data_IF_185649678661
#
_entry.id   IF_185649678661
#
_cell.length_a   1.000
_cell.length_b   1.000
_cell.length_c   1.000
_cell.angle_alpha   90.00
_cell.angle_beta   90.00
_cell.angle_gamma   90.00
#
_symmetry.space_group_name_H-M   'P 1'
#
loop_
_entity.id
_entity.type
_entity.pdbx_description
1 polymer ?
#
# COMPACT_ATOMS: atom_id res chain seq x y z
N UNK A 1 -7.44 47.34 -10.83
CA UNK A 1 -9.09 48.25 -10.05
C UNK A 1 -9.90 47.16 -10.80
N UNK A 2 -11.05 46.12 -10.36
CA UNK A 2 -10.76 46.35 -8.87
C UNK A 2 -12.35 44.98 -8.68
N UNK A 3 -12.12 43.93 -8.06
CA UNK A 3 -13.32 42.99 -7.49
C UNK A 3 -14.17 44.52 -6.94
N UNK A 4 -16.06 43.81 -6.75
CA UNK A 4 -16.05 43.22 -5.61
C UNK A 4 -17.35 41.65 -5.89
N UNK A 5 -16.66 40.56 -5.26
CA UNK A 5 -18.11 39.51 -4.89
C UNK A 5 -19.69 39.90 -4.69
N UNK A 6 -20.49 39.05 -4.94
CA UNK A 6 -22.05 39.34 -4.08
C UNK A 6 -22.53 38.21 -4.64
N UNK A 7 -22.66 36.74 -3.69
CA UNK A 7 -23.36 36.79 -2.35
C UNK A 7 -24.66 36.15 -2.40
N UNK A 8 -24.72 35.12 -3.05
CA UNK A 8 -26.26 34.67 -3.12
C UNK A 8 -26.15 33.48 -1.76
N UNK A 9 -27.11 34.35 -0.74
CA UNK A 9 -28.12 34.16 0.43
C UNK A 9 -29.20 33.16 0.21
N UNK A 10 -29.19 32.48 1.20
CA UNK A 10 -30.20 31.04 1.09
C UNK A 10 -31.42 31.86 1.64
N UNK A 11 -32.46 31.65 1.00
CA UNK A 11 -33.76 32.32 1.19
C UNK A 11 -34.51 31.74 2.18
N UNK A 12 -34.98 32.20 3.32
CA UNK A 12 -35.89 31.10 4.29
C UNK A 12 -37.75 31.65 3.73
N UNK A 13 -38.32 30.79 4.00
CA UNK A 13 -39.38 30.39 3.52
C UNK A 13 -40.12 29.61 4.39
N UNK A 14 -41.78 30.43 5.43
CA UNK A 14 -41.89 29.37 5.96
C UNK A 14 -43.53 29.52 5.51
N UNK A 15 -43.85 28.11 6.23
CA UNK A 15 -44.69 27.56 6.19
C UNK A 15 -46.05 27.95 4.83
N UNK A 16 -46.66 26.81 4.34
CA UNK A 16 -48.26 26.07 4.51
C UNK A 16 -48.54 25.31 3.67
N UNK A 17 -49.06 23.40 4.13
CA UNK A 17 -50.01 23.16 4.02
C UNK A 17 -50.15 23.02 2.24
N UNK A 18 -50.23 21.56 1.97
CA UNK A 18 -51.27 21.15 1.41
C UNK A 18 -50.71 19.35 0.82
N UNK A 19 -51.13 18.09 1.29
CA UNK A 19 -50.97 16.63 0.98
C UNK A 19 -51.00 16.23 -0.36
N UNK A 20 -50.17 15.39 -1.17
CA UNK A 20 -49.85 14.62 -1.82
C UNK A 20 -48.84 13.21 -1.91
N UNK A 21 -49.91 12.25 -1.62
CA UNK A 21 -49.21 11.18 -1.39
C UNK A 21 -48.30 10.50 -2.60
N UNK A 22 -47.08 10.77 -2.86
CA UNK A 22 -46.56 9.72 -3.81
C UNK A 22 -44.72 9.41 -3.20
N UNK A 23 -44.85 8.38 -1.90
CA UNK A 23 -43.29 8.04 -1.80
C UNK A 23 -42.57 7.06 -2.92
N UNK A 24 -42.19 7.79 -3.85
CA UNK A 24 -40.83 7.33 -4.75
C UNK A 24 -40.17 6.13 -3.74
N UNK A 25 -39.80 4.87 -3.95
CA UNK A 25 -39.28 4.36 -3.63
C UNK A 25 -37.79 4.10 -3.79
N UNK A 26 -36.48 5.40 -3.23
CA UNK A 26 -35.76 5.35 -3.02
C UNK A 26 -35.25 4.01 -2.60
N UNK A 27 -35.03 3.15 -3.44
CA UNK A 27 -34.17 2.07 -2.85
C UNK A 27 -33.03 2.54 -1.81
N UNK A 28 -33.77 2.05 -0.42
CA UNK A 28 -32.58 2.13 0.69
C UNK A 28 -31.38 0.98 0.63
N UNK A 29 -30.25 1.07 0.21
CA UNK A 29 -29.22 0.66 0.39
C UNK A 29 -28.98 -0.02 1.54
N UNK A 30 -29.12 -1.79 1.30
CA UNK A 30 -29.14 -2.42 2.47
C UNK A 30 -27.83 -2.07 3.29
N UNK A 31 -27.83 -1.26 4.16
CA UNK A 31 -27.03 -0.96 5.19
C UNK A 31 -26.08 -2.22 6.41
N UNK A 32 -25.32 -2.78 6.53
CA UNK A 32 -25.37 -4.15 6.84
C UNK A 32 -24.66 -3.57 8.38
N UNK A 33 -24.80 -3.82 9.53
CA UNK A 33 -24.09 -4.04 10.52
C UNK A 33 -23.17 -4.83 10.95
N UNK A 34 -21.98 -4.02 11.18
CA UNK A 34 -20.39 -4.96 11.20
C UNK A 34 -20.80 -5.86 12.44
N UNK A 35 -20.36 -7.09 12.67
CA UNK A 35 -20.44 -8.21 14.12
C UNK A 35 -19.48 -7.63 14.50
N UNK A 36 -18.47 -7.62 14.33
CA UNK A 36 -17.23 -7.50 15.42
C UNK A 36 -17.12 -6.07 15.95
N UNK A 37 -17.55 -4.54 15.37
CA UNK A 37 -17.42 -3.21 15.76
C UNK A 37 -19.18 -2.43 15.92
N UNK A 38 -19.73 -3.56 16.40
CA UNK A 38 -21.15 -3.05 16.64
C UNK A 38 -21.49 -3.33 18.61
N UNK A 39 -20.87 -2.09 19.01
CA UNK A 39 -20.98 -2.02 20.99
C UNK A 39 -22.53 -1.57 20.71
N UNK A 40 -23.25 -2.27 21.90
CA UNK A 40 -24.04 -2.29 22.35
C UNK A 40 -24.55 -0.62 23.33
N UNK A 41 -23.40 -0.20 23.92
CA UNK A 41 -23.52 0.68 24.58
C UNK A 41 -22.52 1.98 24.01
N UNK A 42 -22.61 1.63 22.38
CA UNK A 42 -21.66 2.55 21.44
C UNK A 42 -22.48 3.98 21.58
N UNK A 43 -22.14 5.24 21.43
CA UNK A 43 -22.14 6.41 21.71
C UNK A 43 -22.43 7.36 20.42
N UNK A 44 -22.13 6.58 19.49
CA UNK A 44 -21.75 7.49 17.89
C UNK A 44 -21.78 6.10 16.84
N UNK A 45 -22.74 6.41 15.68
CA UNK A 45 -23.10 5.16 14.53
C UNK A 45 -21.97 6.02 13.64
N UNK A 46 -20.90 5.33 12.89
CA UNK A 46 -20.00 5.62 11.58
C UNK A 46 -20.71 4.87 10.59
N UNK A 47 -20.80 5.50 9.77
CA UNK A 47 -21.20 4.88 8.00
C UNK A 47 -20.22 5.01 7.23
N UNK A 48 -19.46 3.49 7.03
CA UNK A 48 -18.17 3.93 6.20
C UNK A 48 -19.15 2.34 4.59
N UNK A 49 -19.30 3.20 3.54
CA UNK A 49 -19.96 2.73 2.45
C UNK A 49 -21.22 1.84 2.76
N UNK A 50 -21.84 0.61 2.52
CA UNK A 50 -22.58 -0.32 3.39
C UNK A 50 -22.61 -0.61 4.59
N UNK A 51 -21.63 -0.16 5.29
CA UNK A 51 -21.24 -1.01 6.54
C UNK A 51 -21.58 0.33 7.62
N UNK A 52 -22.48 -0.21 9.07
CA UNK A 52 -22.74 0.71 10.19
C UNK A 52 -21.46 -0.03 11.24
N UNK A 53 -20.98 0.89 11.79
CA UNK A 53 -20.43 0.73 12.61
C UNK A 53 -21.00 1.16 13.96
N UNK A 54 -21.31 1.04 15.14
CA UNK A 54 -21.67 1.53 16.67
C UNK A 54 -20.32 1.67 17.61
N UNK A 55 -19.64 2.72 17.77
CA UNK A 55 -18.71 2.80 18.70
C UNK A 55 -18.23 3.76 19.84
N UNK A 56 -17.74 4.00 20.16
CA UNK A 56 -17.57 5.62 21.39
C UNK A 56 -16.63 6.60 21.00
N UNK A 57 -17.73 7.81 21.02
CA UNK A 57 -16.81 9.47 20.56
C UNK A 57 -15.65 9.44 21.69
N UNK A 58 -15.83 8.92 22.90
CA UNK A 58 -14.59 9.13 23.70
C UNK A 58 -13.51 8.81 23.61
N UNK A 59 -13.10 7.70 22.53
CA UNK A 59 -12.24 7.21 22.10
C UNK A 59 -11.61 7.82 20.89
N UNK A 60 -12.96 8.00 19.84
CA UNK A 60 -12.56 8.45 18.82
C UNK A 60 -11.90 10.19 19.01
N UNK A 61 -11.68 10.97 20.04
CA UNK A 61 -11.95 12.45 20.21
C UNK A 61 -10.45 12.35 21.38
N UNK A 62 -10.09 11.19 21.89
CA UNK A 62 -9.30 10.73 22.48
C UNK A 62 -7.78 10.47 21.14
N UNK A 63 -8.39 10.32 20.25
CA UNK A 63 -6.41 9.62 19.13
C UNK A 63 -7.24 10.65 17.78
N UNK A 64 -8.11 11.16 17.07
CA UNK A 64 -8.76 12.17 16.05
C UNK A 64 -8.74 13.30 16.90
N UNK A 65 -7.81 14.23 16.46
CA UNK A 65 -8.34 15.37 16.64
C UNK A 65 -9.41 16.18 15.93
N UNK A 66 -9.94 15.46 14.68
CA UNK A 66 -10.61 15.66 13.64
C UNK A 66 -11.84 15.31 14.43
N UNK A 67 -12.01 13.92 14.66
CA UNK A 67 -13.11 13.28 15.90
C UNK A 67 -13.36 14.47 17.21
N UNK A 68 -12.56 14.70 18.03
CA UNK A 68 -12.87 15.91 18.80
C UNK A 68 -13.14 16.77 18.51
N UNK A 69 -13.15 17.61 17.46
CA UNK A 69 -13.81 18.93 17.19
C UNK A 69 -15.36 18.51 16.78
N UNK A 70 -15.12 17.39 15.74
CA UNK A 70 -16.70 17.44 14.99
C UNK A 70 -17.58 16.80 16.24
N UNK A 71 -17.11 15.93 17.45
CA UNK A 71 -17.89 15.54 18.26
C UNK A 71 -18.17 16.85 19.47
N UNK A 72 -16.95 17.68 19.85
CA UNK A 72 -17.37 18.87 20.36
C UNK A 72 -18.40 19.91 19.81
N UNK A 73 -18.36 19.90 18.31
CA UNK A 73 -19.84 20.84 17.93
C UNK A 73 -20.72 19.74 17.66
N UNK A 74 -21.03 18.55 17.75
CA UNK A 74 -22.37 17.63 18.21
C UNK A 74 -22.59 17.00 19.26
N UNK A 75 -21.85 17.97 20.76
CA UNK A 75 -22.00 17.12 21.95
C UNK A 75 -22.11 18.14 23.32
N UNK A 76 -23.17 18.17 23.92
CA UNK A 76 -23.25 18.06 25.08
C UNK A 76 -23.48 16.65 25.72
N UNK A 77 -22.83 16.42 26.21
CA UNK A 77 -22.55 14.88 27.70
C UNK A 77 -22.24 14.02 26.67
N UNK A 78 -20.82 13.40 26.99
CA UNK A 78 -20.70 11.93 27.94
C UNK A 78 -19.76 11.65 28.54
N UNK A 79 -19.14 10.96 29.13
CA UNK A 79 -18.21 10.54 29.89
C UNK A 79 -17.15 9.51 29.15
N UNK A 80 -16.10 9.75 30.01
CA UNK A 80 -14.63 8.08 29.29
C UNK A 80 -14.93 7.36 29.61
N UNK A 81 -14.85 5.78 28.79
CA UNK A 81 -14.46 4.69 28.92
C UNK A 81 -13.73 4.35 28.27
N UNK A 82 -12.37 3.56 28.98
CA UNK A 82 -11.14 3.31 28.33
C UNK A 82 -11.39 1.75 27.81
N UNK A 83 -10.76 1.54 26.28
CA UNK A 83 -10.64 0.20 25.82
C UNK A 83 -9.84 0.48 25.09
N UNK A 84 -8.10 -0.14 25.58
CA UNK A 84 -7.19 -0.06 24.90
C UNK A 84 -7.12 -1.21 24.31
N UNK A 85 -7.16 -1.52 22.89
CA UNK A 85 -7.32 -2.61 22.30
C UNK A 85 -6.86 -2.49 21.06
N UNK A 86 -5.71 -2.39 20.67
CA UNK A 86 -5.00 -2.39 19.55
C UNK A 86 -3.96 -3.57 19.28
N UNK A 87 -5.00 -4.98 19.37
CA UNK A 87 -4.08 -5.98 19.27
C UNK A 87 -4.20 -6.54 18.44
N UNK A 88 -4.60 -5.53 17.49
CA UNK A 88 -4.59 -6.36 15.16
C UNK A 88 -3.19 -6.08 15.24
N UNK A 89 -2.31 -5.25 15.79
CA UNK A 89 -0.48 -5.15 15.76
C UNK A 89 0.34 -5.83 16.64
N UNK A 90 0.22 -7.33 16.45
CA UNK A 90 1.16 -8.02 17.30
C UNK A 90 2.56 -8.47 17.05
N UNK A 91 3.41 -7.60 17.72
CA UNK A 91 4.72 -6.97 16.84
C UNK A 91 5.75 -8.74 16.30
N UNK A 92 5.14 -9.78 16.82
CA UNK A 92 5.45 -11.06 16.32
C UNK A 92 4.80 -12.19 15.21
N UNK A 93 3.99 -11.37 14.66
CA UNK A 93 3.86 -12.18 13.29
C UNK A 93 4.19 -11.80 12.06
N UNK A 94 4.58 -12.74 11.45
CA UNK A 94 5.06 -13.36 9.84
C UNK A 94 4.11 -12.09 9.14
N UNK A 95 5.00 -11.72 8.30
CA UNK A 95 4.56 -10.35 7.35
C UNK A 95 3.64 -11.01 6.49
N UNK A 96 2.14 -10.56 6.04
CA UNK A 96 1.94 -11.29 5.34
C UNK A 96 0.80 -10.61 4.12
N UNK A 97 0.36 -10.65 3.48
CA UNK A 97 -0.44 -10.08 2.31
C UNK A 97 -1.72 -9.17 3.18
N UNK A 98 -2.44 -9.79 3.90
CA UNK A 98 -3.40 -9.22 4.88
C UNK A 98 -2.84 -7.82 5.91
N UNK A 99 -1.71 -8.49 6.41
CA UNK A 99 -0.78 -7.68 7.50
C UNK A 99 -0.64 -6.31 6.34
N UNK A 100 0.13 -6.23 5.37
CA UNK A 100 0.52 -5.21 4.68
C UNK A 100 -0.98 -4.42 4.01
N UNK A 101 -1.58 -4.73 3.67
CA UNK A 101 -2.76 -4.16 3.28
C UNK A 101 -3.64 -3.43 3.86
N UNK A 102 -3.76 -3.97 5.44
CA UNK A 102 -4.11 -3.80 6.91
C UNK A 102 -3.66 -2.60 6.89
N UNK A 103 -2.19 -2.91 7.09
CA UNK A 103 -0.83 -1.46 7.41
C UNK A 103 -1.57 -0.31 6.38
N UNK A 104 -1.46 -0.53 4.84
CA UNK A 104 -1.64 0.50 4.37
C UNK A 104 -3.30 1.25 4.63
N UNK A 105 -4.27 0.34 4.87
CA UNK A 105 -5.15 1.07 4.76
C UNK A 105 -5.69 1.64 6.47
N UNK A 106 -4.85 1.39 7.45
CA UNK A 106 -4.80 2.21 8.91
C UNK A 106 -3.97 3.39 8.56
N UNK A 107 -2.52 3.24 7.96
CA UNK A 107 -1.87 4.35 7.65
C UNK A 107 -3.34 5.56 6.64
N UNK A 108 -3.47 5.35 5.95
CA UNK A 108 -4.17 6.21 4.88
C UNK A 108 -5.26 6.45 5.66
N UNK A 109 -6.30 6.26 6.84
CA UNK A 109 -7.00 6.64 7.41
C UNK A 109 -6.59 7.10 8.79
N UNK A 110 -5.48 6.66 9.08
CA UNK A 110 -4.52 7.88 10.18
C UNK A 110 -4.38 9.13 9.64
N UNK A 111 -3.76 8.99 8.89
CA UNK A 111 -3.59 10.10 8.01
C UNK A 111 -4.75 11.27 7.33
N UNK A 112 -5.51 10.80 7.20
CA UNK A 112 -6.97 11.62 7.22
C UNK A 112 -7.52 11.78 8.37
N UNK A 113 -7.48 11.57 9.15
CA UNK A 113 -8.37 11.49 10.66
C UNK A 113 -7.22 11.89 11.61
N UNK A 114 -6.06 12.26 11.72
CA UNK A 114 -4.88 12.95 11.81
C UNK A 114 -4.58 11.67 13.50
N UNK A 115 -4.79 10.56 12.83
CA UNK A 115 -4.80 9.41 14.33
C UNK A 115 -2.75 9.36 14.03
N UNK A 116 -2.22 10.11 15.08
CA UNK A 116 -0.59 10.28 14.51
C UNK A 116 0.39 8.74 15.10
N UNK A 117 -0.51 8.94 16.79
CA UNK A 117 0.00 7.06 17.16
C UNK A 117 -0.14 6.03 16.03
N UNK A 118 -1.67 5.68 15.67
CA UNK A 118 -1.58 5.00 14.52
C UNK A 118 -1.00 4.78 13.40
N UNK A 119 -0.70 6.28 13.07
CA UNK A 119 0.02 6.16 11.63
C UNK A 119 1.26 5.41 11.99
N UNK A 120 2.06 6.04 12.78
CA UNK A 120 3.26 6.07 13.26
C UNK A 120 3.48 4.18 13.36
N UNK A 121 2.51 3.72 14.20
CA UNK A 121 2.50 2.09 14.16
C UNK A 121 2.00 1.46 13.02
N UNK A 122 1.57 1.86 11.77
CA UNK A 122 1.12 1.42 10.66
C UNK A 122 2.60 1.38 10.07
N UNK A 123 3.07 2.95 9.80
CA UNK A 123 4.35 2.62 9.41
C UNK A 123 5.33 2.57 9.29
N UNK A 124 5.52 2.06 11.32
CA UNK A 124 6.45 0.67 11.45
C UNK A 124 6.22 -1.00 11.32
N UNK A 125 5.00 -0.69 11.19
CA UNK A 125 4.98 -2.34 10.49
C UNK A 125 5.08 -2.35 8.97
N UNK A 126 4.56 -1.08 8.54
CA UNK A 126 5.03 -1.08 6.72
C UNK A 126 6.81 -1.30 6.22
N UNK A 127 7.16 -0.76 7.46
CA UNK A 127 8.95 -0.72 7.02
C UNK A 127 9.84 -1.95 7.06
N UNK A 128 8.62 -3.01 7.81
CA UNK A 128 9.19 -4.75 7.95
C UNK A 128 9.05 -5.63 6.54
N UNK A 129 8.05 -4.79 5.95
CA UNK A 129 8.01 -5.05 4.32
C UNK A 129 8.48 -4.21 3.55
N UNK A 130 8.59 -3.25 3.14
CA UNK A 130 9.46 -1.99 2.81
C UNK A 130 10.49 -1.25 3.55
N UNK A 131 11.46 -1.96 3.89
CA UNK A 131 12.61 -1.31 4.91
C UNK A 131 13.24 -0.46 3.67
N UNK A 132 13.78 0.42 4.04
CA UNK A 132 14.99 1.77 3.78
C UNK A 132 16.37 1.40 3.38
N UNK A 133 16.56 -0.33 4.25
CA UNK A 133 18.14 -0.43 3.72
C UNK A 133 18.00 -1.86 2.51
N UNK A 134 18.49 -1.90 1.60
CA UNK A 134 19.00 -3.09 0.64
C UNK A 134 19.42 -4.56 1.79
N UNK A 135 19.96 -4.31 2.35
CA UNK A 135 20.54 -5.51 2.94
C UNK A 135 19.47 -6.09 3.99
N UNK A 136 18.93 -5.36 4.42
CA UNK A 136 17.03 -6.12 5.14
C UNK A 136 16.48 -6.71 4.06
N UNK A 137 16.36 -6.12 2.81
CA UNK A 137 15.71 -6.92 1.61
C UNK A 137 16.41 -8.16 1.59
N UNK A 138 17.38 -8.00 1.11
CA UNK A 138 18.00 -9.53 0.79
C UNK A 138 18.03 -10.66 1.68
N UNK A 139 17.92 -10.31 2.96
CA UNK A 139 17.83 -11.25 4.36
C UNK A 139 16.43 -11.43 4.29
N UNK A 140 15.67 -11.13 3.99
CA UNK A 140 14.14 -10.85 3.45
C UNK A 140 13.90 -10.99 2.62
N UNK A 141 13.41 -11.93 1.68
CA UNK A 141 12.83 -11.51 0.31
C UNK A 141 11.44 -11.21 0.06
N UNK A 142 11.32 -10.23 -0.52
CA UNK A 142 9.63 -9.42 -0.28
C UNK A 142 9.02 -10.76 0.08
N UNK A 143 8.49 -10.85 1.11
CA UNK A 143 7.47 -11.93 0.81
C UNK A 143 6.08 -11.38 0.59
N UNK A 144 6.21 -10.58 -0.12
CA UNK A 144 5.38 -10.11 -1.04
C UNK A 144 5.16 -10.70 -2.57
N UNK A 145 6.46 -11.11 -2.61
CA UNK A 145 6.77 -11.69 -4.22
C UNK A 145 6.42 -13.17 -4.47
N UNK A 146 5.21 -13.32 -4.11
CA UNK A 146 4.99 -14.75 -4.90
C UNK A 146 4.00 -15.15 -5.37
N UNK A 147 3.01 -13.77 -5.77
CA UNK A 147 1.86 -14.12 -6.78
C UNK A 147 1.45 -12.50 -7.45
N UNK A 148 0.86 -12.54 -8.67
CA UNK A 148 0.84 -11.22 -9.43
C UNK A 148 -0.36 -10.12 -8.67
N UNK A 149 -1.05 -10.73 -7.48
CA UNK A 149 -1.71 -9.88 -6.78
C UNK A 149 -1.16 -9.37 -5.40
N UNK A 150 -0.12 -9.55 -5.61
CA UNK A 150 0.88 -9.48 -4.29
C UNK A 150 1.80 -8.64 -4.35
N UNK A 151 2.50 -8.12 -5.40
CA UNK A 151 3.16 -7.05 -5.79
C UNK A 151 2.70 -5.80 -5.68
N UNK A 152 1.02 -5.81 -6.34
CA UNK A 152 0.77 -4.40 -6.49
C UNK A 152 0.22 -3.88 -5.35
N UNK A 153 0.39 -4.41 -3.66
CA UNK A 153 0.88 -3.52 -3.10
C UNK A 153 1.79 -2.90 -2.69
N UNK A 154 3.13 -2.93 -3.29
CA UNK A 154 4.18 -1.69 -3.61
C UNK A 154 3.82 -0.54 -4.12
N UNK A 155 2.80 -0.20 -5.20
CA UNK A 155 2.20 0.61 -5.32
C UNK A 155 1.23 1.26 -4.48
N UNK A 156 0.48 0.77 -3.61
CA UNK A 156 -0.12 1.58 -2.48
C UNK A 156 0.95 1.96 -1.91
N UNK A 157 1.96 0.96 -1.62
CA UNK A 157 2.97 1.62 -0.50
C UNK A 157 3.46 2.74 -1.11
N UNK A 158 3.90 3.27 -2.06
CA UNK A 158 4.70 4.07 -2.90
C UNK A 158 4.03 5.44 -2.86
N UNK A 159 2.45 5.13 -3.22
CA UNK A 159 1.72 6.33 -3.50
C UNK A 159 1.02 6.63 -1.54
N UNK A 160 1.22 5.75 -0.81
CA UNK A 160 0.94 5.92 0.75
C UNK A 160 2.34 7.28 1.03
N UNK A 161 3.59 6.30 0.85
CA UNK A 161 4.32 7.08 1.40
C UNK A 161 4.98 8.62 0.79
N UNK A 162 4.08 8.85 -0.73
CA UNK A 162 3.85 10.08 -1.19
C UNK A 162 3.13 10.84 -0.36
N UNK A 163 1.49 10.60 -0.24
CA UNK A 163 0.58 10.79 0.65
C UNK A 163 0.85 11.70 1.80
N UNK A 164 1.90 10.60 3.31
CA UNK A 164 2.43 10.72 4.25
C UNK A 164 3.80 11.59 4.48
N UNK A 165 4.31 11.91 3.46
CA UNK A 165 5.79 12.13 3.23
C UNK A 165 6.45 11.67 4.10
N UNK A 166 6.71 10.41 4.03
CA UNK A 166 7.47 9.60 4.58
C UNK A 166 8.58 8.64 3.18
N UNK A 167 9.56 9.20 2.88
CA UNK A 167 10.66 8.76 2.50
C UNK A 167 11.22 7.61 2.19
N UNK A 168 11.11 6.93 3.27
CA UNK A 168 12.18 5.82 3.58
C UNK A 168 11.45 4.84 2.99
N UNK A 169 10.30 4.67 2.73
CA UNK A 169 9.69 4.03 2.38
C UNK A 169 9.77 3.32 0.87
N UNK A 170 9.98 4.09 0.21
CA UNK A 170 10.15 4.85 -1.63
C UNK A 170 11.36 3.99 -2.04
N UNK A 171 12.44 3.36 -1.28
CA UNK A 171 13.50 2.73 -2.63
C UNK A 171 13.15 1.23 -2.63
N UNK A 172 12.58 1.06 -1.69
CA UNK A 172 12.31 -0.97 -1.79
C UNK A 172 11.05 -0.98 -2.33
N UNK A 173 9.74 0.14 -1.90
CA UNK A 173 8.85 -0.07 -2.58
C UNK A 173 8.89 0.31 -3.99
N UNK A 174 9.53 1.30 -4.45
CA UNK A 174 9.48 1.66 -5.83
C UNK A 174 10.76 0.58 -6.33
N UNK A 175 11.40 -0.43 -5.93
CA UNK A 175 12.06 -1.67 -6.30
C UNK A 175 10.96 -2.66 -6.68
N UNK A 176 10.44 -2.92 -5.33
CA UNK A 176 9.46 -4.10 -5.56
C UNK A 176 8.21 -3.76 -6.90
N UNK A 177 7.91 -2.46 -7.40
CA UNK A 177 7.51 -1.95 -8.49
C UNK A 177 7.90 -2.50 -9.63
N UNK A 178 9.12 -2.17 -9.86
CA UNK A 178 10.33 -2.31 -10.66
C UNK A 178 9.65 -4.67 -11.16
N UNK A 179 9.80 -5.22 -10.18
CA UNK A 179 9.65 -6.40 -10.16
C UNK A 179 8.84 -6.91 -10.75
N UNK A 180 7.42 -6.00 -11.32
CA UNK A 180 6.38 -6.38 -11.65
C UNK A 180 6.01 -6.28 -12.87
N UNK A 181 5.38 -7.21 -13.97
CA UNK A 181 5.15 -7.24 -15.08
C UNK A 181 4.31 -5.79 -15.54
N UNK A 182 4.47 -5.38 -16.50
CA UNK A 182 4.53 -3.60 -16.85
C UNK A 182 2.84 -4.05 -17.37
N UNK A 183 1.87 -5.45 -17.28
CA UNK A 183 0.80 -5.16 -17.41
C UNK A 183 -0.01 -5.17 -15.86
N UNK A 184 0.51 -5.51 -14.72
CA UNK A 184 0.33 -5.72 -13.87
C UNK A 184 0.09 -4.47 -12.90
N UNK A 185 1.73 -3.37 -13.63
CA UNK A 185 1.85 -2.10 -12.93
C UNK A 185 1.02 -1.35 -13.92
N UNK A 186 0.32 -1.72 -14.51
CA UNK A 186 -0.80 -0.61 -15.43
C UNK A 186 -2.23 -0.81 -15.28
N UNK A 187 -2.43 -2.09 -14.40
CA UNK A 187 -3.78 -2.45 -14.01
C UNK A 187 -3.80 -2.27 -12.17
N UNK A 188 -3.17 -1.66 -11.64
CA UNK A 188 -2.68 -0.97 -10.73
C UNK A 188 -2.98 -2.31 -9.64
N UNK A 189 -3.29 -1.23 -8.38
CA UNK A 189 -3.74 -2.26 -6.97
C UNK A 189 -5.58 -2.10 -6.97
N UNK A 190 -6.08 -3.35 -6.91
CA UNK A 190 -8.00 -3.27 -7.19
C UNK A 190 -7.22 -3.56 -5.41
N UNK A 191 -8.68 -2.36 -4.71
CA UNK A 191 -9.75 -2.07 -3.63
C UNK A 191 -10.45 -3.29 -3.50
N UNK A 192 -11.03 -3.50 -2.14
CA UNK A 192 -12.05 -4.14 -1.86
C UNK A 192 -13.25 -4.04 -2.18
N UNK A 193 -13.20 -2.58 -2.98
CA UNK A 193 -14.40 -2.04 -3.24
C UNK A 193 -14.42 -2.15 -4.93
N UNK A 194 -13.47 -2.43 -5.46
CA UNK A 194 -12.91 -2.28 -6.97
C UNK A 194 -12.70 -0.96 -7.44
N UNK A 195 -12.13 -0.57 -6.85
CA UNK A 195 -11.73 0.63 -7.07
C UNK A 195 -9.94 0.80 -7.50
N UNK A 196 -9.67 1.44 -8.21
CA UNK A 196 -7.96 0.99 -8.68
C UNK A 196 -7.22 2.01 -8.56
N UNK A 197 -6.27 1.66 -7.34
CA UNK A 197 -5.24 2.63 -6.99
C UNK A 197 -3.68 2.71 -7.93
N UNK A 198 -3.51 3.51 -8.99
CA UNK A 198 -2.27 3.35 -9.66
C UNK A 198 -1.05 4.37 -9.27
N UNK A 199 0.26 3.84 -9.65
CA UNK A 199 1.30 5.07 -9.76
C UNK A 199 1.16 6.33 -10.20
N UNK A 200 1.25 7.28 -9.32
CA UNK A 200 1.82 8.46 -10.12
C UNK A 200 1.98 8.22 -11.26
N UNK A 201 2.13 9.05 -12.33
CA UNK A 201 3.02 9.16 -13.76
C UNK A 201 3.84 9.28 -13.60
N UNK A 202 4.91 10.13 -12.68
CA UNK A 202 6.20 10.45 -12.46
C UNK A 202 6.67 9.38 -11.80
N UNK A 203 6.06 8.38 -10.96
CA UNK A 203 7.06 7.26 -10.20
C UNK A 203 6.46 5.86 -11.48
N UNK A 204 5.37 5.69 -12.14
CA UNK A 204 5.24 4.95 -13.42
C UNK A 204 6.71 5.17 -13.93
N UNK A 205 6.92 6.18 -14.91
CA UNK A 205 8.12 6.69 -15.57
C UNK A 205 9.26 6.42 -14.40
N UNK A 206 9.65 6.81 -13.63
CA UNK A 206 10.87 6.10 -12.63
C UNK A 206 11.13 4.18 -12.53
N UNK A 207 10.17 3.69 -12.90
CA UNK A 207 9.91 2.62 -12.42
C UNK A 207 9.96 1.88 -13.95
N UNK A 208 9.43 2.15 -14.64
CA UNK A 208 9.76 1.70 -15.70
C UNK A 208 10.87 2.27 -16.29
N UNK A 209 12.16 3.13 -16.40
CA UNK A 209 13.77 3.81 -16.51
C UNK A 209 14.32 2.61 -15.41
N UNK A 210 13.94 2.74 -14.63
CA UNK A 210 14.60 1.54 -13.64
C UNK A 210 14.36 0.02 -14.35
N UNK A 211 13.55 -0.57 -14.60
CA UNK A 211 13.53 -1.46 -15.02
C UNK A 211 14.36 -1.76 -16.33
N UNK A 212 14.46 -0.91 -17.29
CA UNK A 212 15.77 -0.79 -18.78
C UNK A 212 16.64 -0.27 -17.90
N UNK A 213 17.11 -0.29 -16.74
CA UNK A 213 18.08 -0.11 -16.42
C UNK A 213 19.15 -1.46 -15.43
N UNK A 214 18.03 -2.07 -14.32
CA UNK A 214 18.10 -3.36 -13.70
C UNK A 214 18.44 -4.39 -14.62
N UNK A 215 18.01 -4.46 -16.26
CA UNK A 215 18.37 -5.38 -17.18
C UNK A 215 19.19 -5.20 -17.70
N UNK A 216 19.80 -3.92 -18.16
CA UNK A 216 20.80 -3.76 -18.59
C UNK A 216 21.96 -4.06 -17.63
N UNK A 217 22.18 -3.93 -16.36
CA UNK A 217 23.02 -4.15 -15.51
C UNK A 217 23.12 -5.40 -15.05
N UNK A 218 22.23 -6.56 -15.12
CA UNK A 218 21.78 -7.64 -15.04
C UNK A 218 22.44 -8.39 -16.15
N UNK A 219 22.22 -8.04 -17.51
CA UNK A 219 23.32 -8.37 -18.23
C UNK A 219 24.86 -8.43 -18.45
N UNK A 220 25.44 -7.21 -18.04
CA UNK A 220 26.42 -7.15 -18.16
C UNK A 220 27.39 -7.13 -17.06
N UNK A 221 26.41 -7.66 -15.70
CA UNK A 221 26.85 -8.64 -14.56
C UNK A 221 26.76 -10.17 -14.72
N UNK A 222 26.06 -10.78 -15.88
CA UNK A 222 25.92 -11.79 -15.82
C UNK A 222 26.96 -12.58 -16.77
N UNK A 223 27.55 -11.65 -18.44
CA UNK A 223 28.85 -11.35 -18.95
C UNK A 223 29.99 -11.74 -18.25
N UNK A 224 30.23 -10.49 -17.29
CA UNK A 224 31.52 -10.53 -16.35
C UNK A 224 31.61 -11.96 -15.87
N UNK A 225 30.41 -12.37 -15.11
CA UNK A 225 30.46 -13.56 -14.21
C UNK A 225 30.70 -14.31 -15.19
N UNK A 226 30.71 -15.06 -16.26
CA UNK A 226 31.03 -16.03 -17.30
C UNK A 226 32.07 -15.86 -18.10
N UNK A 227 32.62 -14.50 -17.97
CA UNK A 227 33.88 -14.38 -19.16
C UNK A 227 35.11 -14.52 -18.04
N UNK A 228 35.02 -14.87 -17.04
CA UNK A 228 35.82 -15.58 -15.98
C UNK A 228 36.89 -16.26 -16.74
N UNK A 229 38.02 -15.86 -16.79
CA UNK A 229 39.40 -16.90 -16.67
C UNK A 229 39.37 -17.85 -15.87
N UNK A 230 39.46 -18.85 -16.29
CA UNK A 230 39.55 -19.99 -15.65
C UNK A 230 41.30 -19.68 -15.20
N UNK A 231 41.58 -19.85 -13.59
CA UNK A 231 42.24 -19.90 -12.37
C UNK A 231 43.61 -20.80 -12.71
N UNK A 232 44.89 -19.96 -13.23
CA UNK A 232 46.18 -20.95 -13.62
C UNK A 232 46.62 -22.11 -12.10
N UNK A 233 45.96 -22.02 -11.19
CA UNK A 233 45.69 -23.41 -9.99
C UNK A 233 44.65 -24.27 -10.62
N UNK A 234 43.35 -23.52 -11.26
CA UNK A 234 42.44 -24.85 -11.72
C UNK A 234 43.62 -26.40 -12.12
N UNK A 235 43.37 -27.56 -11.58
CA UNK A 235 43.60 -28.71 -11.94
C UNK A 235 43.14 -29.55 -13.29
N UNK A 236 41.83 -29.02 -13.78
CA UNK A 236 40.97 -29.37 -14.83
C UNK A 236 40.55 -27.86 -15.73
N UNK A 237 41.93 -27.49 -16.28
CA UNK A 237 41.77 -26.19 -17.39
C UNK A 237 40.68 -25.88 -18.43
N UNK A 238 41.08 -27.39 -19.18
CA UNK A 238 40.22 -26.89 -20.18
C UNK A 238 38.96 -27.57 -19.53
N UNK A 239 38.18 -28.81 -18.89
CA UNK A 239 36.91 -28.70 -18.35
C UNK A 239 36.18 -27.55 -17.94
N UNK A 240 37.23 -27.01 -16.96
CA UNK A 240 36.88 -25.33 -16.17
C UNK A 240 36.25 -24.37 -17.73
N UNK A 241 36.95 -24.45 -18.74
CA UNK A 241 37.17 -23.37 -19.81
C UNK A 241 35.36 -23.90 -20.48
N UNK A 242 35.62 -24.99 -20.75
CA UNK A 242 34.11 -25.69 -21.54
C UNK A 242 33.16 -25.25 -20.74
N UNK A 243 33.06 -25.56 -19.42
CA UNK A 243 31.56 -25.09 -17.90
C UNK A 243 31.43 -23.78 -18.31
N UNK A 244 32.16 -22.55 -18.06
CA UNK A 244 32.21 -21.79 -18.37
C UNK A 244 31.51 -20.94 -19.67
N UNK A 245 32.19 -21.40 -20.92
CA UNK A 245 31.42 -21.26 -22.24
C UNK A 245 29.90 -22.03 -22.35
N UNK A 246 29.91 -22.45 -21.42
CA UNK A 246 28.16 -23.73 -21.64
C UNK A 246 27.50 -22.52 -20.57
N UNK A 247 28.02 -22.25 -19.47
CA UNK A 247 26.96 -21.49 -18.71
C UNK A 247 26.87 -19.66 -19.37
N UNK A 248 28.09 -18.97 -20.02
CA UNK A 248 28.15 -18.09 -21.06
C UNK A 248 26.86 -18.23 -21.97
N UNK A 249 26.96 -19.43 -22.34
CA UNK A 249 25.86 -19.48 -24.15
C UNK A 249 24.49 -19.43 -23.28
N UNK A 250 24.32 -19.97 -22.41
CA UNK A 250 22.92 -20.40 -21.77
C UNK A 250 22.36 -19.09 -21.27
N UNK A 251 23.19 -17.91 -20.90
CA UNK A 251 22.55 -16.62 -20.69
C UNK A 251 22.13 -16.19 -22.51
N UNK A 252 22.64 -16.41 -23.47
CA UNK A 252 21.95 -16.28 -24.55
C UNK A 252 20.63 -17.06 -24.69
N UNK A 253 20.62 -18.46 -24.46
CA UNK A 253 18.97 -18.96 -24.56
C UNK A 253 18.39 -19.04 -23.28
N UNK A 254 18.96 -18.15 -22.64
CA UNK A 254 17.75 -18.00 -21.40
C UNK A 254 17.26 -16.60 -21.12
N UNK A 255 17.51 -15.73 -23.06
CA UNK A 255 17.64 -14.32 -22.37
C UNK A 255 16.20 -13.29 -21.40
N UNK A 256 15.27 -14.20 -21.19
CA UNK A 256 14.18 -13.50 -20.23
C UNK A 256 14.68 -14.07 -18.98
N UNK A 257 15.21 -14.59 -18.69
CA UNK A 257 15.72 -14.64 -17.65
C UNK A 257 16.96 -13.17 -16.52
N UNK A 258 17.80 -13.51 -17.76
CA UNK A 258 18.43 -11.95 -17.66
C UNK A 258 17.72 -10.86 -17.55
N UNK A 259 16.89 -10.42 -18.58
CA UNK A 259 15.61 -9.41 -18.78
C UNK A 259 15.08 -9.11 -17.35
N UNK A 260 14.72 -10.03 -16.33
CA UNK A 260 14.17 -9.55 -15.51
C UNK A 260 14.26 -8.57 -14.53
N UNK A 261 13.72 -7.16 -14.19
CA UNK A 261 14.53 -6.46 -13.52
C UNK A 261 14.70 -7.08 -12.03
N UNK A 262 14.15 -8.26 -11.87
CA UNK A 262 14.26 -8.55 -10.26
C UNK A 262 15.61 -9.43 -10.49
N UNK A 263 16.26 -8.25 -9.77
CA UNK A 263 18.28 -8.52 -9.40
C UNK A 263 18.41 -9.59 -7.66
N UNK A 264 17.22 -9.60 -7.13
CA UNK A 264 16.85 -10.18 -6.07
C UNK A 264 16.72 -12.27 -6.14
N UNK A 265 15.92 -12.28 -7.03
CA UNK A 265 15.56 -13.64 -7.34
C UNK A 265 16.97 -14.37 -7.94
N UNK A 266 16.98 -15.96 -6.90
CA UNK A 266 18.18 -16.65 -7.20
C UNK A 266 17.98 -17.60 -8.89
N UNK A 267 19.42 -17.00 -9.54
CA UNK A 267 19.10 -17.50 -10.96
C UNK A 267 18.82 -19.08 -11.23
N UNK A 268 18.99 -19.84 -9.96
CA UNK A 268 18.84 -21.29 -10.00
C UNK A 268 18.10 -22.20 -10.18
N UNK A 269 16.87 -21.72 -9.58
CA UNK A 269 15.38 -21.80 -8.67
C UNK A 269 14.06 -21.76 -9.96
N UNK A 270 14.94 -21.69 -11.30
CA UNK A 270 13.71 -21.26 -12.20
C UNK A 270 13.62 -22.90 -13.18
#
# INVERSE_FOLDING_TARGET
MSDPQSGRKRQRTVSHTAKDNTSGSAAKLLVKRDDEFWFEDGNIVLIARDIEFRVFKGILAKHSPLFRDICRAHALHANQAEVSSYSAFAANSRISFKLVSGALAVARMSHKYQMHDMLALAVQHLKRAFPDTFHEQVEKPLCCIPSPSSGALAIGAVNLARLIDEPSLLPTALYACCALKSADLLKGLVHEDGSVEHLALEDLGRCLDACGRLAEKILVLATRIFELSVSKECAAQDTCREALEMMLSGVGQDSDMFADPDVLSPWMDA
#
